data_IF_429712233609
#
_entry.id   IF_429712233609
#
_cell.length_a   1.000
_cell.length_b   1.000
_cell.length_c   1.000
_cell.angle_alpha   90.00
_cell.angle_beta   90.00
_cell.angle_gamma   90.00
#
_symmetry.space_group_name_H-M   'P 1'
#
loop_
_entity.id
_entity.type
_entity.pdbx_description
1 polymer ?
#
# COMPACT_ATOMS: atom_id res chain seq x y z
N UNK A 1 -13.43 -13.64 2.80
CA UNK A 1 -13.50 -14.17 4.21
C UNK A 1 -12.32 -13.80 5.19
N UNK A 2 -11.29 -14.69 4.16
CA UNK A 2 -10.12 -14.36 5.58
C UNK A 2 -9.72 -13.15 5.75
N UNK A 3 -9.44 -12.66 4.59
CA UNK A 3 -8.72 -11.06 4.77
C UNK A 3 -9.47 -10.13 5.28
N UNK A 4 -11.09 -10.43 5.22
CA UNK A 4 -11.83 -9.72 6.60
C UNK A 4 -11.54 -9.80 7.71
N UNK A 5 -11.38 -11.10 7.98
CA UNK A 5 -11.30 -11.74 9.85
C UNK A 5 -9.80 -10.58 9.90
N UNK A 6 -8.73 -11.18 8.82
CA UNK A 6 -7.46 -10.32 9.36
C UNK A 6 -7.25 -8.84 9.46
N UNK A 7 -7.99 -8.36 9.02
CA UNK A 7 -8.05 -6.81 8.73
C UNK A 7 -8.77 -6.63 10.14
N UNK A 8 -9.38 -6.70 10.57
CA UNK A 8 -10.79 -6.70 11.46
C UNK A 8 -9.66 -6.96 13.19
N UNK A 9 -9.30 -8.11 12.70
CA UNK A 9 -8.11 -8.44 14.15
C UNK A 9 -7.36 -6.96 14.06
N UNK A 10 -6.28 -7.28 12.95
CA UNK A 10 -5.50 -6.19 13.38
C UNK A 10 -6.07 -4.64 13.77
N UNK A 11 -7.43 -4.27 13.24
CA UNK A 11 -7.09 -3.21 13.46
C UNK A 11 -7.79 -2.86 14.85
N UNK A 12 -8.35 -3.73 15.65
CA UNK A 12 -9.02 -4.33 17.40
C UNK A 12 -7.79 -3.79 17.75
N UNK A 13 -6.57 -5.17 17.35
CA UNK A 13 -5.81 -4.98 18.08
C UNK A 13 -4.95 -3.44 18.02
N UNK A 14 -4.73 -3.34 16.93
CA UNK A 14 -3.56 -2.33 16.90
C UNK A 14 -4.44 -0.95 16.99
N UNK A 15 -5.44 -0.24 16.86
CA UNK A 15 -6.69 0.90 17.35
C UNK A 15 -6.49 1.47 15.56
N UNK A 16 -6.08 0.98 14.73
CA UNK A 16 -5.66 1.52 13.87
C UNK A 16 -6.00 1.00 12.16
N UNK A 17 -6.76 1.28 11.08
CA UNK A 17 -6.96 0.93 10.08
C UNK A 17 -5.74 0.73 9.13
N UNK A 18 -5.46 -0.71 9.28
CA UNK A 18 -4.14 -1.93 8.29
C UNK A 18 -4.33 -1.01 6.77
N UNK A 19 -3.09 -1.15 6.78
CA UNK A 19 -3.03 -0.72 4.45
C UNK A 19 -3.03 -1.93 4.10
N UNK A 20 -3.69 -2.28 2.96
CA UNK A 20 -4.02 -3.00 2.02
C UNK A 20 -2.81 -2.91 0.81
N UNK A 21 -1.77 -3.72 0.94
CA UNK A 21 -0.79 -3.66 0.00
C UNK A 21 -1.18 -4.41 -1.33
N UNK A 22 -1.22 -4.55 -2.27
CA UNK A 22 -1.69 -5.20 -3.74
C UNK A 22 -0.77 -4.75 -4.87
N UNK A 23 -0.73 -5.25 -6.04
CA UNK A 23 -0.82 -5.10 -7.72
C UNK A 23 -1.89 -4.59 -8.13
N UNK A 24 -2.28 -3.99 -9.24
CA UNK A 24 -3.62 -3.65 -10.15
C UNK A 24 -3.57 -4.68 -10.42
N UNK A 25 -3.80 -5.83 -10.70
CA UNK A 25 -4.44 -6.93 -10.86
C UNK A 25 -5.03 -7.65 -9.84
N UNK A 26 -4.47 -7.49 -8.48
CA UNK A 26 -5.19 -8.68 -7.13
C UNK A 26 -5.72 -7.66 -6.88
N UNK A 27 -6.05 -6.24 -7.08
CA UNK A 27 -6.32 -4.89 -6.39
C UNK A 27 -7.61 -5.40 -7.16
N UNK A 28 -8.27 -5.43 -8.64
CA UNK A 28 -9.43 -5.46 -9.46
C UNK A 28 -9.93 -7.05 -8.99
N UNK A 29 -9.42 -7.55 -8.67
CA UNK A 29 -10.02 -8.95 -8.38
C UNK A 29 -10.08 -9.13 -7.01
N UNK A 30 -9.91 -8.73 -5.67
CA UNK A 30 -10.11 -9.18 -4.54
C UNK A 30 -10.02 -8.43 -4.03
N UNK A 31 -9.94 -6.75 -4.11
CA UNK A 31 -9.77 -5.26 -3.20
C UNK A 31 -10.89 -4.58 -3.54
N UNK A 32 -11.16 -4.16 -4.91
CA UNK A 32 -11.81 -3.09 -5.45
C UNK A 32 -13.85 -3.54 -4.92
N UNK A 33 -14.09 -2.88 -4.29
CA UNK A 33 -16.00 -2.25 -4.31
C UNK A 33 -15.98 -3.39 -2.71
N UNK A 34 -14.89 -3.97 -2.28
CA UNK A 34 -15.01 -4.22 -0.81
C UNK A 34 -14.38 -3.57 0.39
N UNK A 35 -13.14 -3.65 0.04
CA UNK A 35 -12.25 -2.64 1.26
C UNK A 35 -11.93 -0.90 0.85
N UNK A 36 -13.32 -0.36 0.47
CA UNK A 36 -12.82 0.85 0.47
C UNK A 36 -12.54 1.35 1.27
N UNK A 37 -13.25 1.18 2.29
CA UNK A 37 -12.56 1.86 3.71
C UNK A 37 -11.15 1.86 4.05
N UNK A 38 -10.42 0.54 3.77
CA UNK A 38 -9.12 0.26 3.98
C UNK A 38 -8.12 1.44 2.96
N UNK A 39 -6.52 2.25 3.63
CA UNK A 39 -5.95 2.51 2.85
C UNK A 39 -5.27 1.55 1.96
N UNK A 40 -5.13 2.37 0.85
CA UNK A 40 -4.25 1.58 -0.34
C UNK A 40 -2.77 1.93 -0.93
N UNK A 41 -2.34 0.39 -0.29
CA UNK A 41 -0.69 0.91 -0.61
C UNK A 41 -0.86 0.26 -2.09
N UNK A 42 -0.54 0.52 -3.48
CA UNK A 42 -0.62 -0.12 -4.57
C UNK A 42 0.77 -0.15 -5.07
N UNK A 43 1.44 -1.23 -5.96
CA UNK A 43 2.75 -1.08 -6.49
C UNK A 43 2.33 -0.92 -7.74
N UNK A 44 2.83 -0.12 -8.46
CA UNK A 44 2.99 0.41 -9.70
C UNK A 44 4.26 0.50 -10.37
N UNK A 45 5.16 -0.01 -10.95
CA UNK A 45 6.44 0.52 -11.27
C UNK A 45 6.71 0.56 -12.79
N UNK A 46 5.20 0.82 -13.28
CA UNK A 46 5.72 1.21 -15.01
C UNK A 46 4.79 2.09 -15.34
N UNK A 47 3.80 2.34 -14.23
CA UNK A 47 2.81 3.68 -15.04
C UNK A 47 1.97 4.59 -13.66
N UNK A 48 1.82 5.53 -13.40
CA UNK A 48 1.44 6.08 -12.46
C UNK A 48 0.08 5.52 -12.26
N UNK A 49 -0.55 5.22 -10.90
CA UNK A 49 -1.51 4.55 -10.38
C UNK A 49 -2.56 5.59 -10.39
N UNK A 50 -3.46 5.83 -11.36
CA UNK A 50 -4.71 6.57 -11.79
C UNK A 50 -5.55 6.28 -11.45
N UNK A 51 -6.61 7.61 -11.12
CA UNK A 51 -7.84 7.46 -10.67
C UNK A 51 -8.70 6.77 -11.83
N UNK A 52 -8.46 7.19 -12.67
CA UNK A 52 -9.11 6.03 -13.71
C UNK A 52 -9.49 4.34 -13.79
N UNK A 53 -7.76 4.18 -13.35
CA UNK A 53 -7.30 2.72 -13.13
C UNK A 53 -8.04 1.66 -12.01
N UNK A 54 -7.63 2.61 -10.65
CA UNK A 54 -8.37 2.47 -9.58
C UNK A 54 -9.74 2.47 -9.44
N UNK A 55 -10.53 3.60 -9.40
CA UNK A 55 -11.46 3.46 -9.28
C UNK A 55 -11.35 4.65 -7.78
N UNK A 56 -10.51 4.24 -7.05
CA UNK A 56 -10.38 5.54 -6.27
C UNK A 56 -8.94 5.98 -6.19
N UNK A 57 -8.92 6.62 -4.78
CA UNK A 57 -7.48 7.43 -4.50
C UNK A 57 -6.41 6.69 -3.60
N UNK A 58 -5.59 6.43 -4.26
CA UNK A 58 -4.39 5.52 -3.52
C UNK A 58 -3.65 6.12 -2.42
N UNK A 59 -3.10 5.56 -1.28
CA UNK A 59 -2.45 6.77 0.24
C UNK A 59 -0.69 6.38 0.04
N UNK A 60 -0.24 4.59 -0.65
CA UNK A 60 1.16 4.99 -0.64
C UNK A 60 1.56 4.16 -1.80
N UNK A 61 2.16 4.64 -2.45
CA UNK A 61 2.28 4.00 -4.16
C UNK A 61 4.28 3.51 -4.09
N UNK A 62 4.30 2.60 -4.69
CA UNK A 62 5.68 1.63 -4.79
C UNK A 62 5.77 1.48 -6.32
N UNK A 63 6.22 3.22 -6.54
CA UNK A 63 6.90 3.20 -8.02
C UNK A 63 8.33 2.30 -8.11
N UNK A 64 8.59 2.31 -7.55
CA UNK A 64 10.40 1.22 -8.06
C UNK A 64 10.75 -0.06 -7.18
N UNK A 65 10.97 -0.94 -7.45
CA UNK A 65 11.33 -2.14 -6.95
C UNK A 65 12.87 -2.44 -7.05
N UNK A 66 13.54 -1.39 -7.84
CA UNK A 66 14.84 -1.35 -8.25
C UNK A 66 15.74 -0.30 -7.77
N UNK A 67 15.57 0.65 -6.56
CA UNK A 67 16.43 1.46 -6.37
C UNK A 67 17.24 1.10 -5.66
N UNK A 68 18.84 1.50 -6.28
CA UNK A 68 20.06 1.57 -5.19
C UNK A 68 19.96 2.92 -4.54
N UNK A 69 20.38 2.89 -2.83
CA UNK A 69 20.68 3.66 -2.77
C UNK A 69 22.27 3.77 -1.79
N UNK A 70 22.94 4.69 -2.32
CA UNK A 70 24.07 5.22 -1.56
C UNK A 70 24.18 4.91 -0.21
N UNK A 71 24.98 3.88 0.19
CA UNK A 71 25.25 3.85 1.73
C UNK A 71 24.19 3.20 2.28
N UNK A 72 23.49 2.59 1.83
CA UNK A 72 22.35 1.09 2.13
C UNK A 72 23.66 -0.09 2.09
N UNK A 73 23.82 -0.67 3.36
CA UNK A 73 24.52 -1.38 3.51
C UNK A 73 23.74 -2.76 3.78
N UNK A 74 22.45 -3.01 3.84
CA UNK A 74 21.61 -4.48 3.31
C UNK A 74 22.16 -5.68 2.61
N UNK A 75 21.42 -6.86 2.93
CA UNK A 75 22.11 -7.55 2.13
C UNK A 75 21.50 -7.51 0.84
N UNK A 76 20.40 -6.89 0.35
CA UNK A 76 19.81 -6.92 -1.34
C UNK A 76 20.60 -5.60 -1.65
N UNK A 77 20.55 -5.83 -3.30
CA UNK A 77 21.11 -4.95 -4.53
C UNK A 77 20.14 -3.75 -4.21
N UNK A 78 18.80 -4.13 -4.39
CA UNK A 78 17.77 -3.22 -4.87
C UNK A 78 16.93 -3.16 -3.66
N UNK A 79 16.30 -1.76 -3.49
CA UNK A 79 15.39 -1.32 -2.64
C UNK A 79 14.10 -0.84 -2.66
N UNK A 80 12.81 -1.29 -2.48
CA UNK A 80 11.72 -1.10 -3.23
C UNK A 80 11.39 0.54 -2.37
N UNK A 81 10.78 1.92 -3.49
CA UNK A 81 10.48 3.03 -2.98
C UNK A 81 9.46 3.29 -3.45
N UNK A 82 8.66 3.97 -2.17
CA UNK A 82 7.61 4.74 -2.00
C UNK A 82 7.29 5.95 -1.67
N UNK A 83 6.19 6.66 -2.27
CA UNK A 83 5.56 7.76 -2.18
C UNK A 83 4.07 8.04 -1.53
N UNK A 84 4.14 8.41 -0.17
CA UNK A 84 2.88 8.83 -0.18
C UNK A 84 2.10 10.01 -0.48
N UNK A 85 0.42 9.92 -0.90
CA UNK A 85 -0.13 10.83 -1.78
C UNK A 85 -0.10 11.85 -1.06
N UNK A 86 -0.43 11.71 0.63
CA UNK A 86 -0.44 13.26 1.57
C UNK A 86 1.05 13.40 2.12
N UNK A 87 0.94 14.75 3.02
CA UNK A 87 1.78 14.79 3.48
C UNK A 87 2.15 14.27 4.86
N UNK A 88 0.98 13.92 5.62
CA UNK A 88 0.84 13.56 7.08
C UNK A 88 0.83 11.93 7.15
N UNK A 89 2.25 11.21 8.01
CA UNK A 89 1.91 9.96 7.89
C UNK A 89 1.74 9.22 9.39
N UNK A 90 2.08 10.21 10.26
CA UNK A 90 0.61 9.95 11.44
C UNK A 90 -0.23 9.37 11.46
N UNK A 91 -1.08 9.15 10.80
CA UNK A 91 -2.47 8.39 10.49
C UNK A 91 -1.90 6.69 10.47
N UNK A 92 -1.13 6.72 9.56
CA UNK A 92 -0.81 5.04 9.37
C UNK A 92 0.23 4.59 9.79
N UNK A 93 0.55 5.23 10.98
CA UNK A 93 1.81 4.53 12.21
C UNK A 93 0.93 4.25 13.19
N UNK A 94 1.02 2.66 13.90
CA UNK A 94 0.79 2.18 15.26
C UNK A 94 1.86 2.96 16.50
N UNK A 95 0.75 4.08 17.28
CA UNK A 95 1.48 3.97 18.59
C UNK A 95 2.64 3.15 18.88
#
# INVERSE_FOLDING_TARGET
EHLKELLTELETFYHVKPMIYTTPSAYRRYIKGAFEEYPLWIRNVYYHPSLLMLGRQWDLWQYTDRAQLGGYTGGTKYVDLNVFRKRKIDEYICP
#
